data_IF_319098574190
#
_entry.id   IF_319098574190
#
_cell.length_a   1.000
_cell.length_b   1.000
_cell.length_c   1.000
_cell.angle_alpha   90.00
_cell.angle_beta   90.00
_cell.angle_gamma   90.00
#
_symmetry.space_group_name_H-M   'P 1'
#
loop_
_entity.id
_entity.type
_entity.pdbx_description
1 polymer ?
#
# COMPACT_ATOMS: atom_id res chain seq x y z
N UNK A 1 32.41 -27.70 -6.25
CA UNK A 1 31.75 -27.07 -6.76
C UNK A 1 30.11 -27.37 -6.51
N UNK A 2 29.51 -26.13 -6.31
CA UNK A 2 27.73 -26.21 -6.12
C UNK A 2 27.44 -26.55 -7.00
N UNK A 3 26.30 -27.65 -7.32
CA UNK A 3 25.48 -28.13 -8.58
C UNK A 3 24.94 -26.89 -8.79
N UNK A 4 24.50 -26.32 -10.28
CA UNK A 4 24.03 -25.31 -10.75
C UNK A 4 22.15 -25.70 -10.05
N UNK A 5 21.88 -24.57 -9.76
CA UNK A 5 20.29 -24.58 -9.59
C UNK A 5 19.42 -23.90 -10.35
N UNK A 6 18.53 -24.22 -11.39
CA UNK A 6 17.50 -23.36 -11.90
C UNK A 6 17.04 -22.36 -11.57
N UNK A 7 16.34 -22.58 -10.14
CA UNK A 7 15.12 -21.77 -9.18
C UNK A 7 16.40 -20.40 -8.67
N UNK A 8 17.90 -21.20 -8.41
CA UNK A 8 18.67 -20.03 -8.11
C UNK A 8 19.30 -18.99 -9.25
N UNK A 9 19.39 -19.46 -10.19
CA UNK A 9 19.25 -18.87 -11.51
C UNK A 9 18.41 -18.06 -12.17
N UNK A 10 17.36 -18.50 -11.87
CA UNK A 10 16.07 -17.46 -12.62
C UNK A 10 15.84 -16.36 -11.78
N UNK A 11 16.17 -16.92 -9.76
CA UNK A 11 15.88 -15.93 -8.80
C UNK A 11 17.18 -14.38 -9.11
N UNK A 12 18.12 -15.00 -9.14
CA UNK A 12 19.53 -13.93 -9.60
C UNK A 12 19.06 -13.10 -10.60
N UNK A 13 18.72 -13.81 -12.29
CA UNK A 13 18.26 -13.20 -12.53
C UNK A 13 16.69 -12.21 -12.45
N UNK A 14 15.86 -12.14 -12.25
CA UNK A 14 14.87 -11.43 -11.15
C UNK A 14 15.71 -10.43 -10.61
N UNK A 15 16.78 -10.33 -9.81
CA UNK A 15 17.36 -9.44 -8.69
C UNK A 15 17.95 -8.39 -9.38
N UNK A 16 18.13 -8.37 -11.42
CA UNK A 16 19.22 -7.41 -12.07
C UNK A 16 18.41 -6.37 -12.11
N UNK A 17 19.13 -5.49 -12.23
CA UNK A 17 18.53 -3.90 -12.22
C UNK A 17 18.20 -3.65 -13.85
N UNK A 18 16.94 -3.32 -13.48
CA UNK A 18 16.66 -3.40 -15.24
C UNK A 18 17.11 -2.04 -15.43
N UNK A 19 17.45 -1.89 -16.93
CA UNK A 19 17.75 -1.03 -17.94
C UNK A 19 17.26 0.09 -17.95
N UNK A 20 16.89 1.29 -18.22
CA UNK A 20 16.03 2.56 -18.32
C UNK A 20 16.94 3.46 -18.40
N UNK A 21 16.34 4.70 -18.70
CA UNK A 21 16.11 5.96 -19.06
C UNK A 21 16.26 6.57 -17.90
N UNK A 22 17.40 7.26 -17.05
CA UNK A 22 16.79 7.87 -15.75
C UNK A 22 15.75 8.75 -15.87
N UNK A 23 14.43 8.69 -15.61
CA UNK A 23 13.49 9.70 -15.60
C UNK A 23 13.36 10.70 -14.19
N UNK A 24 12.80 11.83 -14.33
CA UNK A 24 12.29 12.59 -13.56
C UNK A 24 11.93 11.98 -12.31
N UNK A 25 12.39 12.40 -11.04
CA UNK A 25 11.90 11.61 -10.15
C UNK A 25 10.47 11.91 -9.36
N UNK A 26 9.84 11.33 -9.50
CA UNK A 26 8.11 11.43 -9.21
C UNK A 26 7.51 11.11 -7.87
N UNK A 27 6.40 10.99 -6.94
CA UNK A 27 5.65 9.82 -5.99
C UNK A 27 5.29 9.24 -7.04
N UNK A 28 4.59 8.15 -6.60
CA UNK A 28 3.71 7.08 -6.77
C UNK A 28 2.56 6.67 -6.33
N UNK A 29 1.36 6.49 -7.38
CA UNK A 29 -0.06 6.39 -6.59
C UNK A 29 -0.27 4.79 -5.79
N UNK A 30 1.04 3.97 -5.60
CA UNK A 30 0.97 3.02 -4.91
C UNK A 30 1.41 3.08 -3.70
N UNK A 31 1.86 4.33 -3.54
CA UNK A 31 2.37 4.46 -2.45
C UNK A 31 1.83 5.96 -1.71
N UNK A 32 0.70 5.91 -1.89
CA UNK A 32 -0.55 6.89 -1.34
C UNK A 32 -0.65 6.73 0.26
N UNK A 33 -0.57 7.60 0.76
CA UNK A 33 -1.60 7.58 1.93
C UNK A 33 -2.48 8.92 2.37
N UNK A 34 -3.09 8.23 3.50
CA UNK A 34 -4.07 9.54 4.37
C UNK A 34 -3.73 9.30 5.73
N UNK A 35 -4.51 10.52 6.18
CA UNK A 35 -4.62 10.36 7.75
C UNK A 35 -6.15 10.48 7.90
N UNK A 36 -6.42 9.33 8.78
CA UNK A 36 -7.97 9.69 9.25
C UNK A 36 -7.96 9.82 10.80
N UNK A 37 -9.43 9.65 11.28
CA UNK A 37 -9.60 9.39 12.89
C UNK A 37 -10.09 8.12 13.35
N UNK A 38 -9.72 7.45 13.74
CA UNK A 38 -9.84 6.20 14.08
C UNK A 38 -11.16 6.05 15.27
N UNK A 39 -11.79 4.86 15.37
CA UNK A 39 -13.30 4.92 15.86
C UNK A 39 -13.21 5.31 17.71
N UNK A 40 -12.14 5.53 17.83
CA UNK A 40 -11.38 6.41 19.12
C UNK A 40 -11.08 7.66 19.25
N UNK A 41 -10.93 8.27 18.06
CA UNK A 41 -10.79 10.01 18.51
C UNK A 41 -9.32 10.27 18.24
N UNK A 42 -8.43 8.77 17.53
CA UNK A 42 -7.02 9.13 17.63
C UNK A 42 -6.70 8.47 16.13
N UNK A 43 -5.64 10.12 16.04
CA UNK A 43 -5.21 10.39 14.45
C UNK A 43 -4.64 8.87 14.16
N UNK A 44 -4.79 8.39 12.73
CA UNK A 44 -4.30 7.09 12.26
C UNK A 44 -3.94 7.53 10.98
N UNK A 45 -2.74 7.21 10.47
CA UNK A 45 -2.30 7.08 8.90
C UNK A 45 -2.49 5.58 8.94
N UNK A 46 -3.45 5.60 7.25
CA UNK A 46 -3.53 4.32 6.54
C UNK A 46 -2.50 4.41 5.20
N UNK A 47 -2.33 3.20 4.62
CA UNK A 47 -1.80 3.44 3.48
C UNK A 47 -0.28 3.23 3.25
N UNK A 48 0.18 3.77 2.47
CA UNK A 48 1.84 3.28 2.73
C UNK A 48 2.34 4.71 3.72
N UNK A 49 3.39 4.11 4.51
CA UNK A 49 4.75 5.27 5.33
C UNK A 49 5.52 6.26 4.59
N UNK A 50 4.92 7.25 4.58
CA UNK A 50 5.74 8.61 4.27
C UNK A 50 6.85 8.69 4.59
N UNK A 51 7.58 8.21 5.57
CA UNK A 51 8.83 7.77 5.40
C UNK A 51 9.26 7.01 4.50
N UNK A 52 9.01 5.70 4.18
CA UNK A 52 9.54 5.09 2.75
C UNK A 52 9.32 5.58 1.91
N UNK A 53 8.04 6.54 1.29
CA UNK A 53 8.11 7.30 0.62
C UNK A 53 9.16 8.79 0.23
N UNK A 54 9.55 9.05 1.39
CA UNK A 54 10.65 10.16 1.15
C UNK A 54 12.13 9.37 0.76
N UNK A 55 12.44 8.15 1.71
CA UNK A 55 13.78 8.06 1.50
C UNK A 55 13.74 7.41 0.12
N UNK A 56 12.53 6.77 -0.73
CA UNK A 56 12.91 6.21 -2.05
C UNK A 56 12.70 7.65 -2.79
N UNK A 57 12.19 8.36 -2.39
CA UNK A 57 11.80 10.25 -3.45
C UNK A 57 13.19 10.48 -3.43
N UNK A 58 14.21 11.00 -1.99
CA UNK A 58 15.18 11.31 -1.63
C UNK A 58 16.23 11.00 -2.26
N UNK A 59 16.66 9.38 -2.71
CA UNK A 59 17.38 8.57 -3.37
C UNK A 59 17.31 8.83 -4.90
N UNK A 60 16.08 8.98 -5.47
CA UNK A 60 16.06 8.63 -6.81
C UNK A 60 16.33 10.70 -7.16
N UNK A 61 15.93 11.18 -6.50
CA UNK A 61 16.42 13.18 -6.78
C UNK A 61 17.83 13.42 -6.54
N UNK A 62 18.40 12.69 -5.41
CA UNK A 62 19.76 12.54 -5.67
C UNK A 62 20.63 11.92 -6.49
N UNK A 63 20.39 11.38 -7.05
CA UNK A 63 20.86 10.54 -8.36
C UNK A 63 20.65 11.22 -9.62
N UNK A 64 19.74 12.19 -9.26
CA UNK A 64 18.67 12.52 -10.67
C UNK A 64 19.46 14.31 -11.13
N UNK A 65 19.55 14.53 -10.27
CA UNK A 65 20.19 16.13 -9.87
C UNK A 65 21.60 16.90 -8.63
N UNK A 66 22.49 17.29 -8.95
CA UNK A 66 23.67 17.64 -8.39
C UNK A 66 22.81 18.56 -7.13
N UNK A 67 21.62 19.28 -7.72
CA UNK A 67 21.18 20.02 -6.74
C UNK A 67 21.18 19.27 -5.31
N UNK A 68 21.17 18.41 -5.24
CA UNK A 68 21.03 17.31 -3.38
C UNK A 68 21.63 16.83 -3.18
N UNK A 69 23.27 17.19 -3.56
CA UNK A 69 24.72 16.90 -3.22
C UNK A 69 25.07 16.96 -1.82
N UNK A 70 24.00 18.28 -0.83
CA UNK A 70 23.84 18.69 0.29
C UNK A 70 22.95 17.34 1.40
N UNK A 71 23.00 16.25 0.50
CA UNK A 71 22.27 15.35 1.49
C UNK A 71 23.03 13.89 0.95
N UNK A 72 24.20 13.57 0.73
CA UNK A 72 25.19 12.88 0.88
C UNK A 72 25.19 12.29 1.34
N UNK A 73 25.81 12.46 2.68
CA UNK A 73 26.06 11.68 4.37
C UNK A 73 24.50 10.94 4.91
N UNK A 74 23.84 11.82 4.46
CA UNK A 74 22.07 11.16 5.12
C UNK A 74 21.59 9.91 3.61
N UNK A 75 21.88 10.11 2.36
CA UNK A 75 21.86 9.00 1.34
C UNK A 75 22.90 7.81 1.00
N UNK A 76 24.01 8.20 1.79
CA UNK A 76 24.99 6.96 2.37
C UNK A 76 24.62 6.21 3.33
N UNK A 77 23.99 7.03 4.44
CA UNK A 77 23.36 6.46 5.23
C UNK A 77 21.89 5.56 5.15
N UNK A 78 21.33 5.79 4.54
CA UNK A 78 19.83 5.37 4.16
C UNK A 78 20.71 4.23 3.23
N UNK A 79 21.54 4.23 2.23
CA UNK A 79 21.92 2.83 1.30
C UNK A 79 22.51 2.06 2.26
N UNK A 80 23.60 2.15 3.10
CA UNK A 80 24.15 1.34 3.97
C UNK A 80 23.31 0.81 5.12
N UNK A 81 21.89 1.11 4.99
CA UNK A 81 21.02 0.62 5.98
C UNK A 81 19.89 0.03 5.61
N UNK A 82 19.99 -0.10 3.76
CA UNK A 82 18.73 -0.72 3.42
C UNK A 82 18.79 -2.04 3.35
N UNK A 83 17.62 -2.63 3.69
CA UNK A 83 17.80 -4.23 3.12
C UNK A 83 17.46 -4.49 2.09
N UNK A 84 18.53 -5.30 1.48
CA UNK A 84 18.10 -6.22 0.24
C UNK A 84 16.43 -6.82 0.15
N UNK A 85 16.22 -6.60 -1.30
CA UNK A 85 14.87 -7.08 -1.35
C UNK A 85 14.67 -8.48 -1.00
N UNK A 86 13.94 -8.99 -0.32
CA UNK A 86 14.00 -11.07 -0.14
C UNK A 86 13.88 -11.56 -1.58
N UNK A 87 14.55 -12.34 -2.11
CA UNK A 87 14.11 -13.30 -3.16
C UNK A 87 12.71 -13.59 -3.34
N UNK A 88 12.07 -13.94 -2.14
CA UNK A 88 10.32 -14.62 -2.30
C UNK A 88 9.26 -13.04 -2.31
N UNK A 89 10.38 -12.20 -2.25
CA UNK A 89 9.19 -10.74 -3.06
C UNK A 89 9.07 -10.59 -4.07
N UNK A 90 10.55 -11.05 -4.93
CA UNK A 90 10.58 -10.93 -6.40
C UNK A 90 9.85 -11.88 -6.86
N UNK A 91 9.59 -13.07 -6.42
CA UNK A 91 8.77 -14.00 -7.18
C UNK A 91 7.19 -13.72 -7.09
N UNK A 92 6.95 -12.98 -5.67
CA UNK A 92 5.19 -12.71 -6.01
C UNK A 92 5.37 -11.46 -6.87
N UNK A 93 6.29 -10.43 -7.06
CA UNK A 93 5.98 -9.66 -7.59
C UNK A 93 6.08 -9.85 -9.08
N UNK A 94 6.57 -10.95 -9.57
CA UNK A 94 6.69 -11.47 -11.14
C UNK A 94 5.48 -12.14 -11.26
N UNK A 95 4.72 -12.52 -10.38
CA UNK A 95 3.72 -13.47 -10.31
C UNK A 95 2.53 -12.01 -10.83
N UNK A 96 2.95 -10.66 -9.82
CA UNK A 96 1.53 -10.31 -9.75
C UNK A 96 1.92 -9.83 -11.45
N UNK A 97 2.71 -9.48 -11.98
CA UNK A 97 2.85 -9.06 -13.35
C UNK A 97 1.89 -10.32 -14.73
N UNK A 98 2.60 -11.32 -14.15
CA UNK A 98 2.19 -12.38 -15.06
C UNK A 98 0.34 -12.26 -14.76
N UNK A 99 -0.33 -12.11 -13.61
CA UNK A 99 -1.16 -12.05 -13.75
C UNK A 99 -2.46 -11.01 -14.31
N UNK A 100 -1.55 -9.80 -13.87
CA UNK A 100 -1.70 -8.55 -14.88
C UNK A 100 -1.96 -8.69 -16.06
N UNK A 101 -0.92 -9.05 -16.72
CA UNK A 101 -0.75 -9.56 -18.38
C UNK A 101 -1.73 -10.97 -18.92
N UNK A 102 -2.43 -11.65 -18.03
CA UNK A 102 -3.95 -12.33 -18.49
C UNK A 102 -4.71 -11.43 -18.46
N UNK A 103 -5.26 -10.90 -17.28
CA UNK A 103 -6.40 -9.89 -17.50
C UNK A 103 -5.95 -9.18 -18.55
N UNK A 104 -5.21 -8.62 -19.80
CA UNK A 104 -4.80 -8.16 -20.38
C UNK A 104 -5.07 -8.28 -21.56
N UNK A 105 -5.04 -9.81 -21.39
CA UNK A 105 -5.09 -11.12 -23.04
C UNK A 105 -6.55 -11.27 -23.10
N UNK A 106 -7.06 -11.52 -21.39
CA UNK A 106 -8.67 -11.77 -21.19
C UNK A 106 -9.59 -10.73 -21.98
N UNK A 107 -9.03 -9.73 -22.07
CA UNK A 107 -9.47 -8.35 -22.32
C UNK A 107 -9.87 -8.36 -23.94
N UNK A 108 -8.83 -8.49 -24.40
CA UNK A 108 -7.76 -8.37 -25.83
C UNK A 108 -9.07 -9.49 -26.75
N UNK A 109 -9.11 -10.71 -26.01
CA UNK A 109 -9.87 -11.71 -26.16
C UNK A 109 -11.60 -11.75 -26.28
N UNK A 110 -11.47 -11.23 -25.41
CA UNK A 110 -12.92 -11.08 -25.43
C UNK A 110 -13.64 -9.79 -26.12
N UNK A 111 -12.58 -8.92 -26.40
CA UNK A 111 -12.67 -7.45 -27.41
C UNK A 111 -13.60 -6.47 -26.86
N UNK A 112 -13.04 -6.37 -25.81
CA UNK A 112 -13.46 -5.36 -24.68
C UNK A 112 -12.25 -4.32 -24.41
N UNK A 113 -10.84 -4.80 -25.15
CA UNK A 113 -9.51 -4.08 -24.60
C UNK A 113 -9.44 -2.60 -25.47
N UNK A 114 -9.37 -1.78 -24.71
CA UNK A 114 -8.76 -0.41 -25.33
C UNK A 114 -7.18 -0.07 -25.17
N UNK A 115 -6.40 -0.41 -24.08
CA UNK A 115 -5.23 0.57 -24.00
C UNK A 115 -4.60 -0.24 -22.55
N UNK A 116 -3.73 -0.62 -22.25
CA UNK A 116 -2.23 -1.33 -21.31
C UNK A 116 -1.55 -0.36 -21.14
N UNK A 117 -1.34 -0.33 -19.78
CA UNK A 117 -0.27 0.39 -19.56
C UNK A 117 0.37 1.75 -19.80
N UNK A 118 -0.83 2.46 -19.42
CA UNK A 118 -1.05 4.02 -20.22
C UNK A 118 -0.66 4.58 -18.82
N UNK A 119 0.43 5.79 -19.29
CA UNK A 119 1.08 6.33 -18.93
C UNK A 119 0.04 7.71 -17.80
N UNK A 120 0.32 7.81 -16.30
CA UNK A 120 -0.56 9.10 -15.58
C UNK A 120 0.67 9.63 -15.03
N UNK A 121 0.43 11.45 -15.39
CA UNK A 121 1.22 12.21 -14.64
C UNK A 121 0.86 13.54 -14.23
N UNK A 122 -0.07 13.73 -12.81
CA UNK A 122 -0.69 14.34 -12.16
C UNK A 122 0.66 15.85 -11.40
N UNK A 123 0.79 16.96 -12.21
CA UNK A 123 2.14 17.47 -12.33
C UNK A 123 1.98 18.28 -11.02
N UNK A 124 0.66 18.37 -10.36
CA UNK A 124 0.48 19.35 -8.97
C UNK A 124 0.88 18.45 -7.80
N UNK A 125 0.83 17.42 -7.63
CA UNK A 125 1.42 16.50 -6.86
C UNK A 125 2.83 15.90 -7.02
N UNK A 126 3.06 15.99 -8.15
CA UNK A 126 4.22 15.46 -8.71
C UNK A 126 4.50 14.17 -8.88
N UNK A 127 3.28 13.08 -8.63
CA UNK A 127 2.59 11.47 -8.92
C UNK A 127 2.69 11.76 -10.36
N UNK A 128 2.91 10.33 -10.74
CA UNK A 128 3.45 9.57 -12.29
C UNK A 128 3.24 8.13 -11.77
N UNK A 129 2.04 7.31 -12.40
CA UNK A 129 1.99 5.98 -12.30
C UNK A 129 1.37 5.40 -13.72
N UNK A 130 1.03 4.06 -13.75
CA UNK A 130 0.66 3.55 -14.84
C UNK A 130 -0.71 2.93 -14.54
N UNK A 131 -1.93 2.94 -15.64
CA UNK A 131 -3.10 2.10 -15.37
C UNK A 131 -3.04 1.10 -16.08
N UNK A 132 -3.19 0.02 -15.40
CA UNK A 132 -2.87 -1.33 -15.81
C UNK A 132 -4.02 -1.91 -16.92
N UNK A 133 -5.02 -1.44 -17.48
CA UNK A 133 -5.47 -1.63 -17.92
C UNK A 133 -7.17 -0.66 -18.50
N UNK A 134 -7.10 -0.18 -19.86
CA UNK A 134 -8.44 0.59 -20.21
C UNK A 134 -9.60 -0.57 -20.78
N UNK A 135 -10.37 -0.44 -20.63
CA UNK A 135 -11.54 -1.38 -21.46
C UNK A 135 -13.00 -0.66 -21.60
N UNK A 136 -13.70 -1.02 -22.74
CA UNK A 136 -14.97 -0.33 -22.73
C UNK A 136 -15.74 -1.52 -22.81
N UNK A 137 -16.66 -1.16 -21.95
CA UNK A 137 -18.28 -1.73 -21.79
C UNK A 137 -18.94 -1.89 -23.10
N UNK A 138 -19.55 -2.96 -23.23
CA UNK A 138 -19.88 -3.18 -24.62
C UNK A 138 -21.36 -2.74 -24.30
N UNK A 139 -22.30 -2.33 -23.44
CA UNK A 139 -23.64 -2.20 -23.02
C UNK A 139 -23.21 -0.45 -23.40
N UNK A 140 -22.68 -0.30 -23.01
CA UNK A 140 -23.13 1.15 -22.52
C UNK A 140 -22.31 2.11 -23.35
N UNK A 141 -21.26 1.73 -23.54
CA UNK A 141 -20.19 2.36 -24.60
C UNK A 141 -19.32 2.99 -23.97
N UNK A 142 -19.04 3.44 -22.65
CA UNK A 142 -18.16 3.81 -21.77
C UNK A 142 -16.71 3.03 -21.12
N UNK A 143 -15.60 4.00 -20.96
CA UNK A 143 -14.13 3.28 -21.26
C UNK A 143 -14.47 3.55 -19.27
N UNK A 144 -13.50 2.23 -19.00
CA UNK A 144 -13.36 1.76 -17.60
C UNK A 144 -11.61 1.90 -16.92
N UNK A 145 -10.96 2.42 -16.33
CA UNK A 145 -10.20 1.98 -15.76
C UNK A 145 -10.35 0.74 -15.16
N UNK A 146 -9.29 -0.09 -15.16
CA UNK A 146 -8.95 -1.11 -14.39
C UNK A 146 -7.40 -1.15 -13.66
N UNK A 147 -7.56 -1.12 -12.66
CA UNK A 147 -6.30 -1.71 -11.64
C UNK A 147 -7.00 -2.94 -11.26
N UNK A 148 -5.23 -3.76 -11.97
CA UNK A 148 -5.43 -5.10 -11.69
C UNK A 148 -4.78 -5.68 -9.94
N UNK A 149 -5.22 -6.31 -9.08
CA UNK A 149 -4.46 -6.45 -8.34
C UNK A 149 -4.41 -8.19 -7.94
N UNK A 150 -3.19 -8.88 -7.64
CA UNK A 150 -3.48 -10.25 -7.20
C UNK A 150 -2.90 -10.21 -5.59
N UNK A 151 -3.71 -11.56 -5.14
CA UNK A 151 -3.68 -11.99 -3.77
C UNK A 151 -3.57 -13.43 -3.36
N UNK A 152 -3.24 -14.09 -2.00
CA UNK A 152 -3.20 -15.38 -2.12
C UNK A 152 -3.36 -15.65 -1.07
N UNK A 153 -3.21 -16.78 -0.26
CA UNK A 153 -3.13 -17.50 0.76
C UNK A 153 -4.68 -16.80 1.90
N UNK A 154 -4.72 -17.07 3.29
CA UNK A 154 -5.67 -16.52 3.98
C UNK A 154 -6.20 -15.28 3.76
N UNK A 155 -5.19 -14.46 3.59
CA UNK A 155 -5.34 -13.00 3.34
C UNK A 155 -6.03 -12.28 1.88
N UNK A 156 -6.41 -13.63 0.91
CA UNK A 156 -7.31 -13.37 0.17
C UNK A 156 -8.38 -12.93 0.15
N UNK A 157 -8.88 -13.61 1.03
CA UNK A 157 -10.55 -13.48 1.87
C UNK A 157 -10.58 -12.41 2.41
N UNK A 158 -9.76 -11.64 3.05
CA UNK A 158 -10.36 -9.94 3.16
C UNK A 158 -10.61 -9.04 2.12
N UNK A 159 -10.23 -9.23 1.09
CA UNK A 159 -10.91 -8.72 -0.29
C UNK A 159 -11.80 -9.15 -1.16
N UNK A 160 -11.70 -10.70 -0.64
CA UNK A 160 -12.64 -11.71 -1.80
C UNK A 160 -13.72 -11.91 -1.19
N UNK A 161 -13.70 -11.82 0.39
CA UNK A 161 -14.93 -12.43 0.95
C UNK A 161 -14.60 -13.70 1.36
N UNK A 162 -14.78 -14.63 2.35
CA UNK A 162 -14.83 -15.83 2.70
C UNK A 162 -16.06 -16.75 1.62
N UNK A 163 -15.62 -18.24 1.42
CA UNK A 163 -16.79 -18.88 0.74
C UNK A 163 -18.37 -18.73 1.68
N UNK A 164 -18.43 -18.38 2.57
CA UNK A 164 -19.63 -18.18 3.43
C UNK A 164 -19.87 -17.24 3.29
N UNK A 165 -19.25 -16.13 3.41
CA UNK A 165 -19.87 -14.23 2.78
C UNK A 165 -20.49 -14.48 1.51
N UNK A 166 -19.92 -15.12 0.69
CA UNK A 166 -19.96 -14.87 -0.57
C UNK A 166 -21.77 -15.75 -1.02
N UNK A 167 -21.92 -16.77 -0.03
CA UNK A 167 -23.03 -17.48 0.22
C UNK A 167 -24.50 -16.59 0.65
N UNK A 168 -23.62 -15.61 1.42
CA UNK A 168 -24.65 -14.43 1.81
C UNK A 168 -24.95 -13.44 1.09
N UNK A 169 -24.62 -13.24 -0.05
CA UNK A 169 -24.38 -12.25 -0.65
C UNK A 169 -23.17 -10.98 -0.91
N UNK A 170 -22.50 -11.25 0.48
CA UNK A 170 -21.58 -10.00 0.52
C UNK A 170 -20.07 -10.36 0.11
N UNK A 171 -19.54 -9.30 -0.09
CA UNK A 171 -17.51 -9.46 -0.39
C UNK A 171 -17.14 -8.80 0.73
N UNK A 172 -15.65 -9.07 0.63
CA UNK A 172 -14.64 -8.36 1.62
C UNK A 172 -14.36 -6.99 1.06
N UNK A 173 -13.60 -6.46 1.79
CA UNK A 173 -13.21 -4.76 1.54
C UNK A 173 -12.38 -4.73 0.56
N UNK A 174 -12.01 -3.92 -0.27
CA UNK A 174 -10.86 -3.18 -0.85
C UNK A 174 -9.66 -3.21 -0.13
N UNK A 175 -8.63 -3.22 0.14
CA UNK A 175 -7.44 -2.29 0.81
C UNK A 175 -7.55 -0.96 0.06
N UNK A 176 -7.55 -0.04 1.50
CA UNK A 176 -7.11 1.40 1.36
C UNK A 176 -6.02 1.84 0.62
N UNK A 177 -5.49 1.31 0.45
CA UNK A 177 -4.10 1.76 -0.65
C UNK A 177 -4.50 1.31 -1.66
N UNK A 178 -5.53 0.43 -2.14
CA UNK A 178 -5.92 0.22 -4.30
C UNK A 178 -6.75 1.04 -3.82
N UNK A 179 -7.90 1.68 -3.62
CA UNK A 179 -8.56 2.54 -3.32
C UNK A 179 -7.91 3.85 -3.85
N UNK A 180 -6.94 4.55 -2.91
CA UNK A 180 -6.15 5.23 -3.02
C UNK A 180 -5.56 5.32 -4.57
N UNK A 181 -4.90 4.61 -4.89
CA UNK A 181 -4.41 4.45 -6.09
C UNK A 181 -4.99 4.83 -7.13
N UNK A 182 -6.16 3.93 -6.95
CA UNK A 182 -7.66 3.59 -8.71
C UNK A 182 -8.15 5.06 -8.31
N UNK A 183 -8.63 5.70 -6.93
CA UNK A 183 -9.04 7.16 -6.54
C UNK A 183 -8.77 8.06 -7.26
N UNK A 184 -6.98 8.33 -7.23
CA UNK A 184 -6.51 9.16 -8.04
C UNK A 184 -6.11 9.70 -9.79
N UNK A 185 -6.47 8.08 -10.27
CA UNK A 185 -6.86 7.77 -11.66
C UNK A 185 -8.12 8.08 -12.08
N UNK A 186 -9.02 7.98 -11.42
CA UNK A 186 -10.72 8.30 -11.38
C UNK A 186 -10.75 9.50 -11.10
N UNK A 187 -10.24 10.03 -10.21
CA UNK A 187 -10.15 11.46 -10.35
C UNK A 187 -9.85 12.49 -11.15
N UNK A 188 -8.48 12.10 -11.38
CA UNK A 188 -7.62 12.93 -12.22
C UNK A 188 -7.95 12.64 -13.75
N UNK A 189 -8.46 11.30 -14.52
CA UNK A 189 -8.79 10.73 -15.64
C UNK A 189 -10.07 10.59 -15.99
N UNK A 190 -10.41 10.03 -15.13
CA UNK A 190 -12.32 9.22 -15.45
C UNK A 190 -13.16 10.76 -14.95
N UNK A 191 -13.08 11.50 -13.88
CA UNK A 191 -14.10 12.02 -13.84
C UNK A 191 -14.00 13.77 -14.69
N UNK A 192 -12.76 13.54 -15.55
CA UNK A 192 -12.18 14.54 -16.07
C UNK A 192 -12.77 14.30 -17.81
N UNK A 193 -13.69 13.46 -17.97
CA UNK A 193 -13.76 12.50 -19.38
C UNK A 193 -15.16 11.80 -19.39
N UNK A 194 -16.10 12.41 -19.89
CA UNK A 194 -17.25 12.13 -19.56
C UNK A 194 -17.90 10.60 -20.29
N UNK A 195 -16.68 10.30 -21.43
CA UNK A 195 -16.42 8.58 -21.96
C UNK A 195 -16.29 7.68 -20.96
N UNK A 196 -16.07 8.12 -19.77
CA UNK A 196 -15.26 7.37 -18.66
C UNK A 196 -16.29 6.84 -17.85
N UNK A 197 -16.64 5.61 -17.37
CA UNK A 197 -17.53 5.07 -16.12
C UNK A 197 -16.81 5.00 -14.66
N UNK A 198 -17.20 4.39 -13.93
CA UNK A 198 -16.82 4.15 -12.83
C UNK A 198 -15.67 3.47 -13.07
N UNK A 199 -13.85 3.03 -12.23
CA UNK A 199 -13.16 2.71 -12.02
C UNK A 199 -13.38 1.79 -11.84
N UNK A 200 -12.41 -0.03 -12.31
CA UNK A 200 -12.68 -1.10 -11.98
C UNK A 200 -11.80 -1.26 -11.09
N UNK A 201 -11.78 -2.21 -9.95
CA UNK A 201 -10.29 -2.31 -9.26
C UNK A 201 -11.34 -4.22 -8.67
N UNK A 202 -9.92 -5.04 -9.68
CA UNK A 202 -10.02 -6.13 -9.80
C UNK A 202 -8.90 -6.95 -8.61
N UNK A 203 -9.21 -8.05 -8.51
CA UNK A 203 -8.68 -8.96 -7.15
C UNK A 203 -8.53 -9.97 -7.79
N UNK A 204 -7.75 -10.87 -7.99
CA UNK A 204 -7.57 -12.24 -8.31
C UNK A 204 -6.33 -12.77 -7.27
N UNK A 205 -6.72 -14.65 -6.63
CA UNK A 205 -6.15 -14.91 -6.01
C UNK A 205 -5.54 -15.86 -6.81
N UNK A 206 -4.29 -15.71 -7.01
CA UNK A 206 -3.44 -17.06 -7.30
C UNK A 206 -3.57 -18.14 -7.45
N UNK A 207 -3.76 -18.68 -6.23
CA UNK A 207 -3.94 -20.27 -5.58
C UNK A 207 -5.27 -20.60 -6.06
N UNK A 208 -6.33 -19.81 -5.66
CA UNK A 208 -7.80 -20.57 -5.77
C UNK A 208 -8.82 -19.98 -6.76
N UNK A 209 -8.16 -19.38 -8.16
CA UNK A 209 -8.58 -18.43 -9.11
C UNK A 209 -10.04 -17.83 -8.75
N UNK A 210 -10.54 -17.58 -7.33
CA UNK A 210 -11.52 -16.80 -7.21
C UNK A 210 -10.74 -15.17 -7.37
N UNK A 211 -11.95 -14.87 -7.80
CA UNK A 211 -11.84 -13.24 -7.97
C UNK A 211 -13.44 -12.28 -7.28
N UNK A 212 -12.78 -10.98 -7.40
CA UNK A 212 -13.54 -10.32 -6.45
C UNK A 212 -13.47 -8.82 -7.38
N UNK A 213 -14.61 -8.11 -8.25
CA UNK A 213 -14.49 -7.08 -8.80
C UNK A 213 -15.46 -5.76 -8.07
N UNK A 214 -14.75 -4.55 -7.75
CA UNK A 214 -15.56 -3.57 -7.45
C UNK A 214 -15.66 -2.62 -8.24
N UNK A 215 -16.45 -1.54 -8.20
CA UNK A 215 -16.61 -0.27 -8.92
C UNK A 215 -16.05 0.85 -8.10
N UNK A 216 -15.17 1.79 -8.51
CA UNK A 216 -15.01 2.93 -7.45
C UNK A 216 -15.20 4.32 -8.53
N UNK A 217 -15.74 4.95 -7.55
CA UNK A 217 -16.18 6.42 -7.72
C UNK A 217 -15.30 7.62 -6.80
N UNK A 218 -15.26 8.48 -7.28
CA UNK A 218 -15.01 9.47 -6.74
C UNK A 218 -15.88 10.86 -6.77
N UNK A 219 -16.63 11.20 -5.95
CA UNK A 219 -18.03 12.02 -5.86
C UNK A 219 -17.53 13.40 -4.74
N UNK A 220 -17.83 13.88 -5.60
CA UNK A 220 -18.10 15.56 -4.32
C UNK A 220 -18.94 15.59 -3.66
N UNK A 221 -18.75 15.71 -2.07
CA UNK A 221 -19.33 15.79 -1.14
C UNK A 221 -18.85 17.36 -0.33
N UNK A 222 -19.87 18.08 0.74
CA UNK A 222 -19.58 18.79 1.25
C UNK A 222 -19.14 18.63 2.77
N UNK A 223 -18.12 18.82 2.81
CA UNK A 223 -18.36 19.07 4.42
C UNK A 223 -18.77 19.56 6.13
N UNK A 224 -18.82 19.67 6.83
CA UNK A 224 -19.78 20.47 8.06
C UNK A 224 -19.63 21.73 8.19
N UNK A 225 -18.36 21.65 7.32
CA UNK A 225 -17.76 23.62 7.20
C UNK A 225 -18.32 24.09 5.86
N UNK A 226 -18.35 23.66 4.73
CA UNK A 226 -18.97 24.09 3.21
C UNK A 226 -17.94 23.49 1.89
N UNK A 227 -16.45 23.14 2.71
CA UNK A 227 -15.49 23.04 1.81
C UNK A 227 -16.25 21.72 1.06
N UNK A 228 -15.78 21.60 -0.56
CA UNK A 228 -16.20 20.51 -1.14
C UNK A 228 -14.68 19.88 -1.03
N UNK A 229 -14.96 18.50 -0.78
CA UNK A 229 -14.28 17.22 -0.99
C UNK A 229 -14.76 16.27 -1.93
N UNK A 230 -13.13 15.41 -2.21
CA UNK A 230 -14.06 14.61 -3.06
C UNK A 230 -13.11 13.18 -2.92
N UNK A 231 -14.70 12.43 -1.86
CA UNK A 231 -15.04 11.28 -1.21
C UNK A 231 -14.58 10.08 -2.18
N UNK A 232 -13.84 9.32 -1.75
CA UNK A 232 -13.60 7.83 -2.34
C UNK A 232 -15.04 7.02 -2.39
N UNK A 233 -15.84 5.84 -3.21
CA UNK A 233 -16.75 5.12 -2.88
C UNK A 233 -16.61 4.25 -3.76
N UNK A 234 -16.63 2.98 -2.99
CA UNK A 234 -16.86 1.61 -3.51
C UNK A 234 -18.45 0.76 -3.21
N UNK A 235 -18.62 0.40 -4.26
CA UNK A 235 -19.53 -1.15 -4.57
C UNK A 235 -18.84 -2.06 -4.62
N UNK A 236 -19.09 -3.11 -4.34
CA UNK A 236 -19.02 -4.56 -5.15
C UNK A 236 -20.08 -4.75 -5.88
N UNK A 237 -19.24 -5.20 -7.05
CA UNK A 237 -20.02 -5.56 -8.57
C UNK A 237 -20.07 -7.34 -8.80
N UNK A 238 -18.99 -7.92 -8.57
CA UNK A 238 -18.65 -9.18 -8.92
C UNK A 238 -17.88 -9.75 -7.67
N UNK A 239 -18.26 -10.97 -7.65
CA UNK A 239 -19.64 -12.09 -7.97
C UNK A 239 -20.84 -11.69 -7.34
N UNK A 240 -20.74 -10.73 -6.44
CA UNK A 240 -21.83 -10.17 -5.40
C UNK A 240 -21.69 -8.91 -5.76
N UNK A 241 -23.09 -8.08 -5.68
CA UNK A 241 -23.44 -6.84 -6.00
C UNK A 241 -23.64 -6.48 -4.41
N UNK A 242 -23.36 -5.55 -3.68
CA UNK A 242 -22.99 -4.98 -2.53
C UNK A 242 -23.56 -3.19 -2.24
N UNK A 243 -23.89 -2.41 -1.59
CA UNK A 243 -24.63 -1.12 -1.38
C UNK A 243 -22.89 -0.29 -1.17
N UNK A 244 -23.18 0.31 -2.00
CA UNK A 244 -22.39 1.80 -1.99
C UNK A 244 -21.68 1.92 -0.71
N UNK A 245 -20.43 2.24 -0.45
CA UNK A 245 -19.92 2.54 0.75
C UNK A 245 -18.97 3.54 0.33
N UNK A 246 -19.07 4.67 1.47
CA UNK A 246 -17.61 5.67 1.56
C UNK A 246 -16.67 4.67 2.36
N UNK A 247 -15.37 4.91 1.37
CA UNK A 247 -13.95 4.51 2.40
C UNK A 247 -13.90 5.20 3.51
N UNK A 248 -14.32 6.93 3.38
CA UNK A 248 -13.67 7.74 4.38
C UNK A 248 -12.29 8.35 4.26
N UNK A 249 -11.77 8.02 2.72
CA UNK A 249 -10.92 8.60 1.83
C UNK A 249 -11.18 9.83 1.19
N UNK A 250 -10.27 10.79 1.29
CA UNK A 250 -10.80 12.19 0.35
C UNK A 250 -9.53 12.23 -0.63
N UNK A 251 -9.45 12.29 -1.69
CA UNK A 251 -8.43 13.15 -2.83
C UNK A 251 -7.81 13.90 -2.12
N UNK A 252 -8.41 15.08 -1.69
CA UNK A 252 -7.44 16.70 -1.02
C UNK A 252 -6.63 15.67 -0.24
N UNK A 253 -6.86 14.87 0.92
CA UNK A 253 -6.16 14.41 2.27
C UNK A 253 -5.24 13.43 1.64
N UNK A 254 -5.06 12.87 0.43
CA UNK A 254 -4.20 11.89 -0.31
C UNK A 254 -3.32 13.28 -1.00
N UNK A 255 -3.90 14.06 -1.51
CA UNK A 255 -3.04 15.36 -2.19
C UNK A 255 -1.67 16.18 -0.89
N UNK A 256 -2.80 15.82 -0.08
CA UNK A 256 -1.77 16.32 1.06
C UNK A 256 -0.26 15.78 1.44
N UNK A 257 -0.62 14.65 1.54
CA UNK A 257 0.63 13.70 1.96
C UNK A 257 1.48 13.20 0.81
N UNK A 258 0.94 13.68 -0.41
CA UNK A 258 2.18 14.02 -1.35
C UNK A 258 2.76 15.59 -1.12
N UNK A 259 1.94 16.21 -0.78
CA UNK A 259 3.18 17.67 -0.41
C UNK A 259 3.27 17.50 0.39
N UNK A 260 3.31 16.96 1.54
CA UNK A 260 4.13 16.80 2.68
C UNK A 260 5.66 15.77 2.38
N UNK A 261 5.01 15.20 1.80
CA UNK A 261 6.30 14.41 1.30
C UNK A 261 7.16 15.09 0.17
N UNK A 262 6.84 15.58 -0.45
CA UNK A 262 7.92 16.84 -1.40
C UNK A 262 8.58 18.00 -0.56
N UNK A 263 7.99 18.65 0.29
CA UNK A 263 8.43 19.44 1.39
C UNK A 263 9.32 18.69 2.17
N UNK A 264 9.45 17.58 2.62
CA UNK A 264 10.68 17.05 3.19
C UNK A 264 11.34 16.79 2.51
N UNK A 265 11.17 16.08 1.10
CA UNK A 265 12.57 16.51 0.09
C UNK A 265 13.41 17.44 0.23
N UNK A 266 12.75 18.38 0.23
CA UNK A 266 13.00 19.73 -0.19
C UNK A 266 13.87 20.61 0.47
N UNK A 267 13.26 20.23 1.97
CA UNK A 267 13.54 20.67 3.60
C UNK A 267 14.94 19.86 3.61
N UNK A 268 14.92 18.60 3.51
CA UNK A 268 15.93 17.34 3.83
C UNK A 268 15.26 17.28 5.34
N UNK A 269 14.00 17.41 6.00
CA UNK A 269 13.43 17.15 6.89
C UNK A 269 12.96 15.74 6.54
N UNK A 270 13.00 14.74 7.90
CA UNK A 270 12.93 13.14 7.64
C UNK A 270 11.39 13.44 7.73
N UNK A 271 10.31 12.39 7.48
CA UNK A 271 9.24 12.88 8.35
C UNK A 271 9.06 11.82 8.98
N UNK A 272 8.07 11.67 10.50
CA UNK A 272 8.09 11.02 11.98
C UNK A 272 7.52 9.79 11.06
N UNK A 273 7.66 8.83 12.06
CA UNK A 273 7.47 7.25 11.93
C UNK A 273 5.74 6.94 12.04
N UNK A 274 5.32 7.08 10.83
CA UNK A 274 3.70 6.45 10.75
C UNK A 274 3.69 4.97 11.57
N UNK A 275 4.73 4.12 11.06
CA UNK A 275 3.97 2.57 11.84
C UNK A 275 5.21 2.19 12.95
N UNK A 276 5.50 1.43 13.93
CA UNK A 276 5.80 1.06 14.50
C UNK A 276 6.48 -0.57 14.50
N UNK A 277 7.76 -1.03 13.99
CA UNK A 277 8.46 -1.97 14.14
C UNK A 277 8.04 -2.99 15.29
N UNK A 278 8.00 -2.76 16.67
CA UNK A 278 7.14 -3.38 17.51
C UNK A 278 6.59 -2.06 18.21
N UNK A 279 5.18 -2.49 18.99
CA UNK A 279 4.73 -2.14 20.07
C UNK A 279 5.47 -2.12 21.21
N UNK A 280 4.94 -1.15 21.96
CA UNK A 280 5.43 -0.77 23.23
C UNK A 280 4.25 -1.63 24.62
N UNK A 281 4.75 -2.15 25.70
CA UNK A 281 3.72 -2.37 26.26
C UNK A 281 2.45 -1.73 26.58
N UNK A 282 2.15 -0.29 26.48
CA UNK A 282 1.24 0.82 26.82
C UNK A 282 0.19 0.40 25.53
N UNK A 283 1.18 0.66 24.45
CA UNK A 283 0.36 -0.15 22.85
C UNK A 283 -0.05 -1.45 23.10
N UNK A 284 0.32 -1.97 23.37
CA UNK A 284 -0.14 -3.81 23.59
C UNK A 284 -1.72 -3.53 24.55
N UNK A 285 -1.15 -3.27 26.00
CA UNK A 285 -2.51 -2.86 27.06
C UNK A 285 -3.22 -2.06 26.08
N UNK A 286 -3.46 -1.16 25.41
CA UNK A 286 -4.63 -0.71 24.48
C UNK A 286 -5.15 -1.84 24.01
N UNK A 287 -4.73 -2.00 23.14
CA UNK A 287 -5.01 -3.00 21.80
C UNK A 287 -5.80 -4.48 22.49
N UNK A 288 -5.61 -4.61 24.01
CA UNK A 288 -5.78 -5.70 24.87
C UNK A 288 -7.57 -5.73 25.35
N UNK A 289 -7.17 -4.25 25.58
CA UNK A 289 -8.60 -3.52 26.51
C UNK A 289 -9.51 -3.56 24.99
N UNK A 290 -9.05 -2.78 24.12
CA UNK A 290 -9.72 -2.39 23.06
C UNK A 290 -10.34 -3.78 21.96
N UNK A 291 -9.68 -4.82 22.63
CA UNK A 291 -10.31 -6.09 21.76
C UNK A 291 -10.13 -6.30 20.87
N UNK A 292 -8.84 -5.47 20.01
CA UNK A 292 -7.92 -5.49 18.85
C UNK A 292 -7.09 -6.42 18.84
N UNK A 293 -6.44 -7.50 19.74
CA UNK A 293 -5.74 -8.30 19.61
C UNK A 293 -6.09 -9.86 19.07
N UNK A 294 -5.45 -10.42 18.35
CA UNK A 294 -5.88 -11.78 18.01
C UNK A 294 -6.26 -12.69 19.60
N UNK A 295 -6.92 -13.71 19.11
CA UNK A 295 -7.41 -14.95 20.16
C UNK A 295 -6.01 -15.19 20.60
N UNK A 296 -4.80 -15.76 19.91
CA UNK A 296 -4.18 -16.20 20.40
C UNK A 296 -2.41 -15.00 21.45
N UNK A 297 -2.47 -14.03 21.28
CA UNK A 297 -1.94 -12.87 21.35
C UNK A 297 -3.02 -12.26 22.54
N UNK A 298 -4.15 -12.15 22.62
CA UNK A 298 -5.63 -11.56 23.83
C UNK A 298 -4.90 -13.25 24.77
N UNK A 299 -5.28 -13.95 24.94
CA UNK A 299 -4.60 -15.22 25.77
C UNK A 299 -3.09 -15.16 26.52
N UNK A 300 -2.37 -14.99 25.81
CA UNK A 300 -1.00 -14.69 25.91
C UNK A 300 -1.11 -13.71 26.66
N UNK A 301 -1.63 -12.46 26.34
CA UNK A 301 -1.26 -11.36 27.11
C UNK A 301 -2.15 -11.42 28.44
N UNK A 302 -3.17 -11.78 28.65
CA UNK A 302 -3.81 -12.27 29.82
C UNK A 302 -3.31 -13.28 30.88
N UNK A 303 -2.48 -14.20 30.53
CA UNK A 303 -2.34 -15.08 31.35
C UNK A 303 -0.75 -14.71 31.80
N UNK A 304 0.03 -13.44 30.86
CA UNK A 304 1.16 -12.94 31.54
C UNK A 304 1.03 -11.61 32.69
N UNK A 305 -0.07 -10.71 32.57
CA UNK A 305 -0.54 -10.32 33.66
C UNK A 305 -1.03 -10.70 34.81
N UNK A 306 -2.03 -11.80 34.16
CA UNK A 306 -2.04 -13.11 35.58
C UNK A 306 -0.86 -13.74 36.10
N UNK A 307 0.10 -14.27 35.44
CA UNK A 307 1.64 -14.20 36.22
C UNK A 307 2.63 -13.53 36.78
N UNK A 308 2.29 -12.27 36.46
CA UNK A 308 2.94 -10.94 37.13
C UNK A 308 2.27 -10.98 38.85
N UNK A 309 0.70 -10.56 38.27
CA UNK A 309 0.35 -10.09 39.39
C UNK A 309 0.45 -11.84 41.04
N UNK A 310 0.67 -12.90 40.01
CA UNK A 310 0.78 -13.87 41.42
C UNK A 310 2.28 -13.98 41.60
N UNK A 311 2.96 -12.91 41.13
CA UNK A 311 4.59 -12.89 41.73
C UNK A 311 5.40 -13.73 40.78
N UNK A 312 5.05 -14.61 39.83
CA UNK A 312 6.36 -15.43 39.05
C UNK A 312 7.43 -14.92 38.73
N UNK A 313 8.30 -15.76 39.24
CA UNK A 313 9.83 -15.36 38.54
C UNK A 313 9.71 -15.60 37.19
N UNK A 314 8.85 -16.30 36.33
CA UNK A 314 9.13 -16.52 35.13
C UNK A 314 8.20 -16.23 34.37
N UNK A 315 7.01 -15.30 34.32
CA UNK A 315 5.99 -15.05 32.76
C UNK A 315 6.24 -16.01 31.85
N UNK A 316 4.93 -16.07 31.04
CA UNK A 316 5.18 -16.18 30.02
C UNK A 316 5.34 -14.81 29.32
N UNK A 317 6.06 -15.39 28.30
CA UNK A 317 6.76 -14.11 27.06
C UNK A 317 5.69 -12.63 26.77
N UNK A 318 6.21 -11.66 26.70
CA UNK A 318 5.22 -10.61 25.95
C UNK A 318 5.05 -11.04 24.81
N UNK A 319 4.04 -10.41 24.52
CA UNK A 319 3.54 -9.90 23.01
C UNK A 319 4.03 -9.12 22.39
N UNK A 320 4.82 -10.26 21.12
CA UNK A 320 5.60 -9.20 20.30
C UNK A 320 4.41 -9.05 19.42
N UNK A 321 4.63 -7.81 18.82
CA UNK A 321 3.60 -7.22 17.80
C UNK A 321 4.20 -6.16 16.98
N UNK A 322 3.79 -5.84 15.85
CA UNK A 322 3.97 -4.72 15.01
C UNK A 322 3.08 -4.47 14.10
N UNK A 323 2.82 -3.21 13.46
CA UNK A 323 2.30 -3.07 12.32
C UNK A 323 4.10 -3.53 11.26
N UNK A 324 2.80 -4.20 10.01
CA UNK A 324 2.96 -4.57 9.18
C UNK A 324 3.79 -4.41 7.78
N UNK A 325 3.60 -3.18 7.84
CA UNK A 325 4.10 -2.15 7.22
C UNK A 325 5.90 -2.32 7.14
N UNK A 326 6.26 -2.22 8.64
CA UNK A 326 7.19 -2.05 8.99
C UNK A 326 8.35 -3.60 8.86
N UNK A 327 7.56 -4.60 9.09
CA UNK A 327 7.77 -6.11 8.87
C UNK A 327 8.55 -6.08 7.73
N UNK A 328 7.93 -5.44 6.45
CA UNK A 328 8.04 -5.77 5.21
C UNK A 328 8.79 -4.77 4.39
N UNK A 329 9.13 -3.37 5.34
CA UNK A 329 9.74 -2.28 5.14
C UNK A 329 11.44 -2.57 4.93
N UNK A 330 12.18 -2.39 3.80
CA UNK A 330 12.71 -2.19 3.11
C UNK A 330 14.32 -1.04 4.07
N UNK A 331 13.40 -0.07 4.28
CA UNK A 331 14.18 0.58 4.70
C UNK A 331 13.85 0.35 6.63
N UNK A 332 13.64 -0.42 7.08
CA UNK A 332 13.10 -0.74 8.59
C UNK A 332 14.59 -0.32 9.42
N UNK A 333 15.91 -0.84 8.83
CA UNK A 333 17.21 -0.92 9.89
C UNK A 333 17.78 0.34 9.52
N UNK A 334 17.10 1.90 8.50
CA UNK A 334 17.22 3.13 8.57
C UNK A 334 16.26 2.99 9.83
N UNK A 335 15.55 3.07 9.95
CA UNK A 335 14.25 3.74 10.80
C UNK A 335 14.66 3.40 12.85
N UNK A 336 14.99 1.67 12.80
CA UNK A 336 15.46 1.28 13.58
C UNK A 336 16.50 0.04 14.12
N UNK A 337 17.34 0.46 15.06
CA UNK A 337 18.87 -0.39 15.35
C UNK A 337 18.29 -2.18 15.11
N UNK A 338 19.48 -3.09 15.42
CA UNK A 338 19.08 -4.55 15.15
C UNK A 338 18.42 -4.84 16.96
N UNK A 339 18.41 -4.01 17.80
CA UNK A 339 18.21 -4.36 18.75
C UNK A 339 16.25 -4.04 18.69
N UNK A 340 16.06 -3.39 17.66
CA UNK A 340 14.36 -2.66 17.30
C UNK A 340 14.25 -1.59 17.78
N UNK A 341 15.45 -0.91 18.20
CA UNK A 341 15.08 0.58 19.21
C UNK A 341 14.90 1.43 17.96
N UNK A 342 14.13 2.85 18.08
CA UNK A 342 14.05 3.56 17.05
C UNK A 342 15.25 4.44 17.16
N UNK A 343 15.55 4.36 15.62
CA UNK A 343 16.94 5.57 15.56
C UNK A 343 16.20 6.86 16.05
N UNK A 344 17.19 7.61 16.77
CA UNK A 344 16.80 8.85 16.86
C UNK A 344 17.56 10.29 15.99
N UNK A 345 18.59 9.61 15.61
CA UNK A 345 19.41 10.01 15.00
C UNK A 345 19.95 9.24 13.27
N UNK A 346 19.60 9.54 12.19
CA UNK A 346 19.64 9.53 10.79
C UNK A 346 20.31 9.69 9.74
N UNK A 347 20.76 11.49 10.62
CA UNK A 347 21.53 12.30 10.15
C UNK A 347 22.76 11.95 10.80
N UNK A 348 23.96 11.18 10.18
CA UNK A 348 25.02 10.22 11.00
C UNK A 348 25.92 11.98 11.95
N UNK A 349 25.53 12.46 12.91
CA UNK A 349 26.75 12.61 13.68
C UNK A 349 27.30 11.47 14.27
N UNK A 350 28.77 11.75 13.39
CA UNK A 350 29.99 10.80 14.29
C UNK A 350 30.51 11.64 15.53
#
# INVERSE_FOLDING_TARGET
MSEWSFISHVTDYLARPRLGNQKAPTQWPSEATATQVNEYGEPEVIGKCRRQAYFRLLLDTFSFSPHYEMYRELVETIQANQEEVDPYLRWIWKQGELYEEFCVQAAQESGVFIATQTQVYIPKWNVSGKIDLVVINPTTGKYHIVEVKSVYGFNANYVLGSPADRKRGTLGSPRDSHLMQLGLYQYHYGNNDDRFGSGLLVYGARDTGRYAEYEVTVEPTEDDEGNIQHHIFYKGNSPCATPKKDSGLTIENIAEQYVYIQQCVDSGQIPDRDFDLSYDDDKIEKLFERNLLNKRDTEQHAKRKAQIAEGKKKPVKAVEKGDWQCSYCAFRNVCYSEDKQPRMDIRGDS
#
